data_IF_697689185019
#
_entry.id   IF_697689185019
#
_cell.length_a   1.000
_cell.length_b   1.000
_cell.length_c   1.000
_cell.angle_alpha   90.00
_cell.angle_beta   90.00
_cell.angle_gamma   90.00
#
_symmetry.space_group_name_H-M   'P 1'
#
loop_
_entity.id
_entity.type
_entity.pdbx_description
1 polymer ?
#
# COMPACT_ATOMS: atom_id res chain seq x y z
N UNK A 1 -2.85 14.40 18.79
CA UNK A 1 -2.98 13.55 20.35
C UNK A 1 -4.33 13.51 20.61
N UNK A 2 -5.03 14.24 20.95
CA UNK A 2 -6.75 14.70 21.02
C UNK A 2 -7.51 13.56 20.29
N UNK A 3 -7.50 14.05 18.91
CA UNK A 3 -8.13 12.92 18.07
C UNK A 3 -7.94 11.55 18.30
N UNK A 4 -6.62 11.23 18.68
CA UNK A 4 -6.74 9.59 18.64
C UNK A 4 -6.65 9.21 20.14
N UNK A 5 -6.82 10.15 21.09
CA UNK A 5 -6.84 9.51 22.56
C UNK A 5 -8.36 9.44 22.47
N UNK A 6 -9.52 10.43 21.53
CA UNK A 6 -11.37 9.95 21.39
C UNK A 6 -11.43 8.64 21.24
N UNK A 7 -10.77 8.44 19.70
CA UNK A 7 -10.81 7.01 18.85
C UNK A 7 -10.70 6.37 20.17
N UNK A 8 -9.30 6.11 20.74
CA UNK A 8 -9.26 4.59 21.49
C UNK A 8 -10.33 4.72 22.29
N UNK A 9 -10.47 5.58 23.27
CA UNK A 9 -11.80 5.73 23.99
C UNK A 9 -12.88 4.85 23.59
N UNK A 10 -13.59 5.72 22.16
CA UNK A 10 -14.52 4.91 21.39
C UNK A 10 -14.36 3.53 20.82
N UNK A 11 -13.07 2.77 20.75
CA UNK A 11 -12.87 1.91 20.28
C UNK A 11 -12.69 1.04 21.87
N UNK A 12 -12.41 1.48 23.02
CA UNK A 12 -12.40 0.42 24.32
C UNK A 12 -13.99 0.06 24.52
N UNK A 13 -14.57 0.88 23.95
CA UNK A 13 -16.45 0.63 24.47
C UNK A 13 -17.31 -0.21 23.58
N UNK A 14 -16.41 -0.63 22.39
CA UNK A 14 -17.01 -1.27 21.51
C UNK A 14 -17.25 -1.12 20.16
N UNK A 15 -16.68 0.59 20.25
CA UNK A 15 -17.49 1.03 18.57
C UNK A 15 -16.52 0.85 17.43
N UNK A 16 -16.77 0.64 16.43
CA UNK A 16 -15.90 0.44 15.47
C UNK A 16 -15.37 1.93 14.75
N UNK A 17 -14.03 2.30 15.39
CA UNK A 17 -13.74 3.98 14.45
C UNK A 17 -12.96 3.57 13.22
N UNK A 18 -13.21 4.75 12.52
CA UNK A 18 -12.89 4.85 11.07
C UNK A 18 -11.94 5.96 11.28
N UNK A 19 -10.37 6.35 11.10
CA UNK A 19 -10.15 7.36 10.92
C UNK A 19 -9.11 7.12 10.44
N UNK A 20 -8.09 8.44 9.76
CA UNK A 20 -7.02 8.92 8.84
C UNK A 20 -5.99 9.36 9.37
N UNK A 21 -5.01 9.06 8.85
CA UNK A 21 -3.50 9.62 9.32
C UNK A 21 -2.55 9.75 8.09
N UNK A 22 -1.76 10.31 8.03
CA UNK A 22 -0.73 10.56 6.83
C UNK A 22 0.65 10.00 6.96
N UNK A 23 0.90 8.85 6.56
CA UNK A 23 1.99 7.55 6.05
C UNK A 23 2.13 7.39 4.86
N UNK A 24 3.31 6.80 4.75
CA UNK A 24 4.04 6.54 3.32
C UNK A 24 3.54 4.85 3.14
N UNK A 25 3.16 4.19 4.12
CA UNK A 25 3.03 3.23 4.42
C UNK A 25 1.87 2.44 5.82
N UNK A 26 1.58 1.18 5.48
CA UNK A 26 0.67 0.91 7.07
C UNK A 26 1.36 0.67 8.19
N UNK A 27 2.73 -0.23 7.92
CA UNK A 27 3.46 -0.26 9.01
C UNK A 27 3.91 0.93 9.81
N UNK A 28 4.35 2.09 9.21
CA UNK A 28 4.63 3.45 9.96
C UNK A 28 3.45 4.05 10.18
N UNK A 29 2.32 3.77 9.75
CA UNK A 29 1.12 4.34 10.72
C UNK A 29 1.57 4.10 12.28
N UNK A 30 2.12 2.48 12.89
CA UNK A 30 2.25 2.11 13.84
C UNK A 30 3.01 2.86 14.58
N UNK A 31 4.43 3.28 13.72
CA UNK A 31 5.54 4.29 14.61
C UNK A 31 5.11 5.78 14.91
N UNK A 32 4.23 6.14 13.67
CA UNK A 32 3.88 7.51 14.03
C UNK A 32 2.90 7.62 15.28
N UNK A 33 1.99 6.55 15.32
CA UNK A 33 1.05 7.13 16.60
C UNK A 33 1.82 6.66 17.83
N UNK A 34 3.09 5.78 17.96
CA UNK A 34 4.09 6.30 18.74
C UNK A 34 4.75 7.74 19.10
N UNK A 35 4.99 8.28 17.89
CA UNK A 35 5.77 8.82 17.96
C UNK A 35 4.54 10.08 18.22
N UNK A 36 3.34 10.00 18.38
CA UNK A 36 2.33 11.38 18.74
C UNK A 36 1.95 10.90 19.77
N UNK A 37 3.07 9.96 20.68
CA UNK A 37 2.83 9.76 22.14
C UNK A 37 1.11 8.60 22.70
N UNK A 38 1.00 8.17 21.84
CA UNK A 38 0.31 7.08 22.21
C UNK A 38 0.48 5.79 22.72
N UNK A 39 -0.13 5.01 23.89
CA UNK A 39 0.72 4.07 24.80
C UNK A 39 1.06 3.13 23.39
N UNK A 40 1.91 2.23 23.59
CA UNK A 40 1.53 0.78 22.67
C UNK A 40 0.84 0.09 22.90
N UNK A 41 -0.18 -0.03 24.23
CA UNK A 41 -0.83 -1.22 24.78
C UNK A 41 -2.28 -1.09 24.12
N UNK A 42 -2.26 0.68 24.46
CA UNK A 42 -3.38 0.92 23.54
C UNK A 42 -3.79 0.79 22.24
N UNK A 43 -2.52 0.92 21.65
CA UNK A 43 -2.85 0.44 19.74
C UNK A 43 -2.70 -1.49 19.92
N UNK A 44 -2.26 -1.94 20.76
CA UNK A 44 -2.69 -3.43 20.66
C UNK A 44 -4.11 -4.08 21.11
N UNK A 45 -4.66 -3.05 22.13
CA UNK A 45 -5.82 -2.78 22.24
C UNK A 45 -6.99 -2.55 21.72
N UNK A 46 -6.71 -1.63 20.58
CA UNK A 46 -7.53 -0.91 19.67
C UNK A 46 -7.29 -1.07 18.02
N UNK A 47 -6.61 -1.20 17.46
CA UNK A 47 -6.16 -1.16 16.19
C UNK A 47 -6.43 -2.73 16.04
N UNK A 48 -7.31 -2.82 14.83
CA UNK A 48 -8.30 -3.79 13.97
C UNK A 48 -7.15 -3.85 12.80
N UNK A 49 -6.56 -2.73 12.30
CA UNK A 49 -5.74 -2.82 11.05
C UNK A 49 -5.59 -1.46 10.48
N UNK A 50 -4.56 -1.52 9.77
CA UNK A 50 -3.83 -0.35 9.14
C UNK A 50 -3.84 -0.48 7.31
N UNK A 51 -5.05 0.90 6.64
CA UNK A 51 -5.06 0.32 5.55
C UNK A 51 -4.39 1.58 4.84
N UNK A 52 -3.25 1.27 3.56
CA UNK A 52 -2.72 2.55 3.01
C UNK A 52 -3.31 2.24 1.56
N UNK A 53 -3.57 3.31 1.36
CA UNK A 53 -3.71 3.61 -0.25
C UNK A 53 -3.49 4.52 -1.39
N UNK A 54 -3.01 4.26 -2.35
CA UNK A 54 -2.84 5.04 -3.34
C UNK A 54 -3.99 5.01 -4.89
N UNK A 55 -3.92 6.23 -5.55
CA UNK A 55 -4.41 6.06 -6.61
C UNK A 55 -3.69 6.40 -7.93
N UNK A 56 -3.73 5.11 -9.15
CA UNK A 56 -2.95 4.97 -10.20
C UNK A 56 -3.93 5.34 -10.92
N UNK A 57 -3.75 6.46 -12.30
CA UNK A 57 -4.46 6.50 -13.57
C UNK A 57 -4.59 5.43 -13.95
N UNK A 58 -5.89 5.06 -14.80
CA UNK A 58 -5.97 3.76 -15.65
C UNK A 58 -6.01 3.88 -17.00
N UNK A 59 -5.08 3.31 -17.66
CA UNK A 59 -5.12 2.96 -19.05
C UNK A 59 -6.59 3.51 -19.97
N UNK A 60 -6.32 4.46 -20.93
CA UNK A 60 -7.23 4.46 -22.05
C UNK A 60 -7.79 2.76 -22.85
N UNK A 61 -8.64 2.41 -22.51
CA UNK A 61 -9.21 1.16 -23.11
C UNK A 61 -9.30 1.50 -24.87
N UNK A 62 -9.08 2.38 -25.46
CA UNK A 62 -9.43 2.53 -26.76
C UNK A 62 -7.72 3.02 -27.46
N UNK A 63 -7.41 3.32 -26.59
CA UNK A 63 -5.50 3.26 -27.49
C UNK A 63 -4.64 2.57 -26.29
N UNK A 64 -4.77 2.07 -25.38
CA UNK A 64 -3.58 1.62 -24.63
C UNK A 64 -2.92 0.03 -25.70
N UNK A 65 -1.71 0.59 -25.76
CA UNK A 65 -0.99 -1.01 -26.78
C UNK A 65 -0.11 -1.63 -25.64
N UNK A 66 0.02 -2.79 -26.61
CA UNK A 66 0.40 -4.41 -25.81
C UNK A 66 2.06 -3.54 -25.59
N UNK A 67 3.07 -4.02 -24.54
CA UNK A 67 4.01 -3.78 -24.16
C UNK A 67 4.99 -5.08 -23.67
N UNK A 68 6.37 -4.79 -23.92
CA UNK A 68 7.00 -6.03 -23.19
C UNK A 68 7.48 -4.98 -22.13
N UNK A 69 7.81 -5.93 -20.88
CA UNK A 69 8.24 -5.14 -19.47
C UNK A 69 9.79 -6.00 -19.50
N UNK A 70 10.78 -4.85 -19.11
CA UNK A 70 12.14 -5.00 -18.96
C UNK A 70 11.75 -6.00 -17.58
N UNK A 71 12.82 -7.15 -16.89
CA UNK A 71 12.95 -8.30 -16.53
C UNK A 71 13.30 -7.42 -14.98
N UNK A 72 14.14 -7.12 -14.78
CA UNK A 72 15.13 -6.52 -13.82
C UNK A 72 14.26 -5.18 -13.14
N UNK A 73 13.42 -4.33 -13.90
CA UNK A 73 12.42 -3.80 -13.35
C UNK A 73 11.01 -4.33 -12.62
N UNK A 74 10.62 -5.34 -13.39
CA UNK A 74 9.66 -5.80 -13.01
C UNK A 74 9.77 -6.83 -11.64
N UNK A 75 11.22 -7.04 -11.96
CA UNK A 75 11.87 -7.93 -10.24
C UNK A 75 11.46 -6.76 -9.49
N UNK A 76 12.33 -6.01 -9.70
CA UNK A 76 11.98 -4.62 -8.61
C UNK A 76 10.86 -3.74 -8.08
N UNK A 77 9.98 -4.46 -8.88
CA UNK A 77 8.37 -4.03 -7.93
C UNK A 77 7.57 -4.68 -7.93
N UNK A 78 7.67 -6.32 -7.68
CA UNK A 78 7.31 -7.51 -6.91
C UNK A 78 8.08 -7.83 -5.82
N UNK A 79 9.33 -7.40 -5.39
CA UNK A 79 9.90 -7.60 -4.33
C UNK A 79 9.17 -7.50 -3.52
N UNK A 80 9.59 -8.00 -2.06
CA UNK A 80 10.16 -9.56 -2.00
C UNK A 80 9.69 -10.92 -2.51
N UNK A 81 8.67 -10.54 -3.36
CA UNK A 81 7.53 -11.46 -3.94
C UNK A 81 8.25 -12.13 -5.58
N UNK A 82 8.53 -13.38 -5.30
CA UNK A 82 8.71 -13.90 -7.27
C UNK A 82 7.50 -13.53 -7.85
N UNK A 83 6.96 -13.05 -9.20
CA UNK A 83 6.08 -12.68 -9.57
C UNK A 83 6.84 -13.35 -11.82
N UNK A 84 6.02 -14.41 -12.00
CA UNK A 84 6.61 -14.05 -13.16
C UNK A 84 6.16 -12.73 -14.14
N UNK A 85 6.94 -12.44 -15.28
CA UNK A 85 6.48 -11.28 -16.39
C UNK A 85 5.34 -10.96 -16.78
N UNK A 86 4.01 -10.75 -17.01
CA UNK A 86 2.78 -10.65 -17.25
C UNK A 86 3.14 -10.00 -19.22
N UNK A 87 2.16 -11.27 -19.44
CA UNK A 87 2.22 -11.02 -21.24
C UNK A 87 1.18 -10.23 -21.90
N UNK A 88 0.54 -9.73 -20.42
CA UNK A 88 -0.62 -8.49 -20.65
C UNK A 88 -0.48 -6.85 -20.21
N UNK A 89 1.11 -6.56 -20.30
CA UNK A 89 1.21 -5.57 -20.02
C UNK A 89 0.97 -4.56 -21.27
N UNK A 90 0.53 -3.37 -21.07
CA UNK A 90 0.07 -2.29 -21.68
C UNK A 90 0.89 -1.12 -21.37
N UNK A 91 1.54 -0.14 -22.38
CA UNK A 91 1.51 1.45 -22.02
C UNK A 91 0.48 2.63 -22.66
N UNK A 92 0.36 4.06 -22.09
CA UNK A 92 -0.46 4.79 -22.73
C UNK A 92 0.13 5.20 -23.80
N UNK A 93 -0.87 5.61 -25.23
CA UNK A 93 -0.31 6.17 -26.21
C UNK A 93 -1.19 7.53 -26.34
N UNK A 94 -2.43 7.73 -26.16
CA UNK A 94 -3.10 8.92 -26.20
C UNK A 94 -4.09 9.02 -27.49
N UNK A 95 -5.70 9.87 -27.75
CA UNK A 95 -6.45 9.53 -28.26
C UNK A 95 -7.66 10.55 -28.34
N UNK A 96 -8.24 11.12 -28.67
CA UNK A 96 -9.30 11.72 -28.57
C UNK A 96 -10.02 11.80 -27.59
N UNK A 97 -10.51 9.88 -26.92
CA UNK A 97 -10.97 9.88 -26.64
C UNK A 97 -10.59 10.53 -24.74
N UNK A 98 -9.20 10.24 -24.36
CA UNK A 98 -8.56 10.59 -23.39
C UNK A 98 -7.56 11.86 -23.43
N UNK A 99 -8.21 12.60 -24.67
CA UNK A 99 -7.62 13.89 -24.63
C UNK A 99 -6.14 13.92 -24.45
N UNK A 100 -6.25 13.02 -25.57
CA UNK A 100 -4.10 12.88 -25.66
C UNK A 100 -3.60 12.41 -24.55
N UNK A 101 -3.69 12.26 -23.50
CA UNK A 101 -3.17 11.64 -22.27
C UNK A 101 -2.71 10.28 -22.19
N UNK A 102 -3.82 9.11 -22.66
CA UNK A 102 -3.71 7.61 -22.79
C UNK A 102 -4.22 7.48 -21.72
N UNK A 103 -4.35 7.85 -20.89
CA UNK A 103 -5.62 7.42 -19.35
C UNK A 103 -6.73 8.09 -18.88
N UNK A 104 -7.62 7.24 -18.65
CA UNK A 104 -8.90 7.58 -18.15
C UNK A 104 -9.31 6.65 -17.03
N UNK A 105 -9.73 7.67 -16.18
CA UNK A 105 -10.27 6.86 -14.62
C UNK A 105 -8.79 6.78 -13.58
N UNK A 106 -9.20 6.29 -12.74
CA UNK A 106 -8.26 6.00 -11.72
C UNK A 106 -8.63 4.42 -11.05
N UNK A 107 -7.91 3.91 -10.27
CA UNK A 107 -8.02 2.89 -9.62
C UNK A 107 -6.78 2.67 -8.40
N UNK A 108 -7.31 2.26 -7.36
CA UNK A 108 -6.88 2.06 -6.17
C UNK A 108 -5.70 1.02 -5.96
N UNK A 109 -4.45 1.31 -5.85
CA UNK A 109 -3.77 0.21 -5.05
C UNK A 109 -3.78 0.10 -3.37
N UNK A 110 -3.68 -1.05 -3.04
CA UNK A 110 -3.89 -1.10 -1.54
C UNK A 110 -2.81 -2.03 -1.01
N UNK A 111 -2.66 -1.15 0.13
CA UNK A 111 -1.57 -2.09 1.20
C UNK A 111 -2.28 -2.21 2.88
N UNK A 112 -2.53 -3.49 3.24
CA UNK A 112 -3.35 -3.74 4.56
C UNK A 112 -2.56 -4.13 5.25
N UNK A 113 -2.43 -4.12 6.29
CA UNK A 113 -1.86 -4.51 7.53
C UNK A 113 -2.41 -4.80 8.76
N UNK A 114 -3.04 -6.03 8.90
CA UNK A 114 -4.07 -6.68 10.07
C UNK A 114 -3.33 -6.97 11.66
N UNK A 115 -3.89 -6.09 12.76
CA UNK A 115 -3.25 -6.39 13.71
C UNK A 115 -3.51 -7.25 14.30
N UNK A 116 -3.21 -8.51 14.41
CA UNK A 116 -3.27 -10.08 15.01
C UNK A 116 -2.38 -10.55 15.90
N UNK A 117 -2.35 -11.89 16.40
CA UNK A 117 -1.49 -12.40 16.96
C UNK A 117 -0.16 -12.21 16.94
N UNK A 118 0.57 -12.05 15.76
CA UNK A 118 1.87 -12.34 14.87
C UNK A 118 2.13 -11.07 15.34
N UNK A 119 1.67 -10.11 14.83
CA UNK A 119 1.58 -8.45 14.67
C UNK A 119 2.02 -7.71 16.33
N UNK A 120 0.85 -8.00 16.99
CA UNK A 120 0.76 -7.71 18.20
C UNK A 120 2.25 -7.40 19.12
N UNK A 121 2.86 -8.26 19.16
CA UNK A 121 3.76 -8.61 19.94
C UNK A 121 5.16 -7.74 19.85
N UNK A 122 5.30 -7.41 17.92
CA UNK A 122 5.85 -6.14 17.91
C UNK A 122 5.88 -4.65 18.29
N UNK A 123 4.48 -4.67 18.26
CA UNK A 123 4.36 -3.49 18.83
C UNK A 123 4.51 -3.04 19.91
N UNK A 124 5.79 -1.80 20.81
CA UNK A 124 7.16 -1.60 21.92
C UNK A 124 6.29 -0.29 21.88
N UNK A 125 7.07 0.11 22.68
CA UNK A 125 7.87 1.52 22.82
C UNK A 125 8.74 1.99 21.86
N UNK A 126 10.07 0.61 21.90
CA UNK A 126 10.70 1.02 21.16
C UNK A 126 10.63 0.10 19.44
N UNK A 127 9.30 -0.04 18.85
CA UNK A 127 9.01 -0.90 17.56
C UNK A 127 10.16 -0.68 16.70
N UNK A 128 10.89 -1.80 16.36
CA UNK A 128 11.51 -1.71 15.09
C UNK A 128 10.40 -1.91 13.72
N UNK A 129 10.57 -0.99 12.88
CA UNK A 129 9.51 -0.83 11.60
C UNK A 129 10.07 -1.89 10.35
N UNK A 130 11.53 -2.27 10.42
CA UNK A 130 11.73 -3.39 9.96
C UNK A 130 11.21 -4.60 9.88
N UNK A 131 11.00 -4.71 11.28
CA UNK A 131 10.87 -5.81 12.00
C UNK A 131 9.35 -6.04 11.75
N UNK A 132 8.74 -5.53 11.89
CA UNK A 132 7.33 -5.11 11.75
C UNK A 132 6.82 -5.10 10.16
N UNK A 133 7.13 -4.61 9.48
CA UNK A 133 7.28 -4.92 7.92
C UNK A 133 7.36 -6.30 7.26
N UNK A 134 8.49 -6.74 7.93
CA UNK A 134 9.20 -8.29 7.59
C UNK A 134 7.85 -9.32 7.97
N UNK A 135 7.47 -9.31 9.46
CA UNK A 135 6.34 -9.99 9.61
C UNK A 135 5.03 -9.60 9.30
N UNK A 136 4.71 -8.17 9.12
CA UNK A 136 3.44 -8.23 8.07
C UNK A 136 3.44 -8.50 6.81
N UNK A 137 4.87 -8.50 5.99
CA UNK A 137 4.57 -9.26 4.95
C UNK A 137 4.85 -11.29 4.94
N UNK A 138 4.96 -11.59 6.09
CA UNK A 138 5.02 -12.89 6.26
C UNK A 138 3.93 -13.26 6.64
N UNK A 139 2.82 -12.68 7.38
CA UNK A 139 1.47 -12.74 7.68
C UNK A 139 0.50 -12.28 6.27
N UNK A 140 0.75 -12.21 5.25
CA UNK A 140 0.22 -12.05 4.31
C UNK A 140 0.10 -10.63 3.79
N UNK A 141 0.37 -9.17 4.76
CA UNK A 141 0.27 -7.90 3.88
C UNK A 141 1.15 -7.74 2.38
N UNK A 142 0.69 -7.29 1.77
CA UNK A 142 0.95 -7.36 0.35
C UNK A 142 1.50 -5.82 0.14
N UNK A 143 2.31 -5.35 -0.49
CA UNK A 143 2.88 -4.04 -0.80
C UNK A 143 2.72 -3.38 -1.67
N UNK A 144 2.29 -1.79 -1.34
CA UNK A 144 1.54 -1.21 -2.69
C UNK A 144 1.89 -1.20 -3.93
N UNK A 145 3.41 -1.32 -4.16
CA UNK A 145 4.28 -1.96 -5.40
C UNK A 145 3.21 -3.11 -5.95
N UNK A 146 3.17 -4.23 -5.12
CA UNK A 146 2.49 -5.35 -5.69
C UNK A 146 1.28 -5.46 -6.08
N UNK A 147 0.56 -4.57 -5.10
CA UNK A 147 -0.84 -3.93 -5.55
C UNK A 147 -0.74 -3.39 -6.96
N UNK A 148 0.21 -3.06 -7.13
CA UNK A 148 0.53 -2.15 -8.33
C UNK A 148 0.74 -3.04 -9.77
N UNK A 149 1.62 -3.90 -9.45
CA UNK A 149 2.42 -5.01 -10.50
C UNK A 149 0.77 -5.77 -10.51
N UNK A 150 0.22 -6.36 -10.00
CA UNK A 150 -1.12 -7.11 -10.20
C UNK A 150 -2.16 -6.11 -11.17
N UNK A 151 -2.15 -4.88 -11.06
CA UNK A 151 -2.94 -3.90 -11.94
C UNK A 151 -2.16 -3.88 -13.21
N UNK A 152 -1.03 -3.95 -13.51
CA UNK A 152 0.14 -3.73 -14.37
C UNK A 152 -0.16 -4.67 -15.17
N UNK A 153 -0.25 -6.25 -14.80
CA UNK A 153 -0.15 -7.31 -15.40
C UNK A 153 -1.99 -7.70 -15.84
N UNK A 154 -2.70 -6.69 -15.04
CA UNK A 154 -4.25 -7.40 -15.50
C UNK A 154 -4.48 -5.83 -16.88
N UNK A 155 -3.28 -5.44 -17.20
CA UNK A 155 -3.28 -4.34 -18.14
C UNK A 155 -4.36 -2.87 -18.17
N UNK A 156 -4.52 -2.48 -16.65
CA UNK A 156 -4.80 -1.50 -15.97
C UNK A 156 -4.52 -0.06 -16.36
N UNK A 157 -2.70 -0.40 -16.31
CA UNK A 157 -2.28 0.61 -15.66
C UNK A 157 -1.03 0.73 -15.81
N UNK A 158 0.55 1.43 -15.69
CA UNK A 158 1.63 1.45 -15.95
C UNK A 158 2.51 1.30 -15.37
N UNK A 159 3.79 0.62 -15.30
CA UNK A 159 4.84 1.02 -14.18
C UNK A 159 5.23 2.22 -13.77
N UNK A 160 5.00 3.39 -14.78
CA UNK A 160 5.54 4.99 -14.62
C UNK A 160 4.31 4.82 -13.42
N UNK A 161 3.02 5.05 -13.28
CA UNK A 161 2.14 5.37 -12.40
C UNK A 161 1.93 4.66 -11.19
N UNK A 162 2.59 3.32 -10.96
CA UNK A 162 2.80 2.80 -10.09
C UNK A 162 4.16 3.94 -9.22
N UNK A 163 5.12 3.49 -9.88
CA UNK A 163 6.17 3.96 -9.22
C UNK A 163 6.33 5.41 -8.99
N UNK A 164 5.02 6.20 -9.60
CA UNK A 164 5.11 7.68 -9.22
C UNK A 164 4.55 7.85 -7.76
N UNK A 165 3.53 6.54 -7.44
CA UNK A 165 2.64 7.21 -6.30
C UNK A 165 3.34 5.91 -5.24
N UNK A 166 3.69 5.03 -5.43
CA UNK A 166 4.49 3.92 -4.59
C UNK A 166 5.91 4.79 -4.05
N UNK A 167 5.84 4.83 -2.46
CA UNK A 167 7.21 4.72 -1.57
C UNK A 167 8.42 3.95 -2.53
N UNK A 168 9.99 4.08 -2.64
CA UNK A 168 10.45 3.57 -3.53
C UNK A 168 10.67 2.44 -2.19
N UNK A 169 10.80 0.95 -2.32
CA UNK A 169 10.78 0.10 -1.42
C UNK A 169 12.53 0.13 -0.61
N UNK A 170 12.25 -0.02 0.53
CA UNK A 170 13.86 0.18 1.22
C UNK A 170 14.63 -1.17 1.39
N UNK A 171 15.23 -1.69 0.40
CA UNK A 171 15.32 -3.16 0.69
C UNK A 171 16.89 -3.03 0.30
N UNK A 172 17.64 -2.24 1.37
CA UNK A 172 19.08 -2.59 2.15
C UNK A 172 19.14 -3.67 2.80
#
# INVERSE_FOLDING_TARGET
LETAEMAIQAALTGHLVLSTLHTNDAPSAITRLLELGVPHYLLKATILGVMAQRLVRTLCPHCKAPVQLDEDTWNGLTRPWSSPLPTQAHHAVGCLECRETGYRGRAGVYEIMLINDAIKPLISADTDLTALRRAAFKDGMRSLRLSGAQKIAAGLTTIEEVLRVTPQSEHR
#
